data_IF_908291192297
#
_entry.id   IF_908291192297
#
_cell.length_a   1.000
_cell.length_b   1.000
_cell.length_c   1.000
_cell.angle_alpha   90.00
_cell.angle_beta   90.00
_cell.angle_gamma   90.00
#
_symmetry.space_group_name_H-M   'P 1'
#
loop_
_entity.id
_entity.type
_entity.pdbx_description
1 polymer ?
#
# COMPACT_ATOMS: atom_id res chain seq x y z
N UNK A 1 -7.09 -11.35 18.69
CA UNK A 1 -6.77 -10.04 19.73
C UNK A 1 -7.15 -8.78 19.91
N UNK A 2 -6.58 -8.51 20.60
CA UNK A 2 -6.83 -6.51 20.25
C UNK A 2 -6.65 -6.38 19.12
N UNK A 3 -7.65 -4.84 18.69
CA UNK A 3 -6.79 -4.29 17.27
C UNK A 3 -5.61 -2.86 17.79
N UNK A 4 -5.05 -3.28 17.05
CA UNK A 4 -3.43 -1.99 16.64
C UNK A 4 -3.01 -1.82 15.92
N UNK A 5 -2.87 0.04 16.47
CA UNK A 5 -2.04 0.69 15.49
C UNK A 5 -0.67 0.87 15.42
N UNK A 6 0.15 0.57 14.46
CA UNK A 6 1.36 1.32 14.61
C UNK A 6 2.08 1.69 14.00
N UNK A 7 2.56 3.07 14.53
CA UNK A 7 3.21 4.25 13.73
C UNK A 7 4.36 4.60 14.13
N UNK A 8 4.79 5.54 13.41
CA UNK A 8 6.57 6.43 14.07
C UNK A 8 7.23 6.81 12.36
N UNK A 9 8.17 7.32 12.79
CA UNK A 9 9.19 8.13 11.64
C UNK A 9 8.76 7.31 10.64
N UNK A 10 9.58 7.33 9.04
CA UNK A 10 10.09 6.94 8.11
C UNK A 10 11.52 5.99 8.66
N UNK A 11 11.51 4.74 8.38
CA UNK A 11 12.92 3.56 8.75
C UNK A 11 12.96 3.35 10.59
N UNK A 12 11.83 3.29 11.07
CA UNK A 12 11.99 2.89 12.65
C UNK A 12 11.62 1.31 12.75
N UNK A 13 11.30 0.74 11.46
CA UNK A 13 11.26 -1.00 11.48
C UNK A 13 9.67 -1.26 11.54
N UNK A 14 9.19 -0.46 11.20
CA UNK A 14 7.27 -1.36 11.05
C UNK A 14 7.24 -2.24 10.52
N UNK A 15 7.33 -2.25 9.21
CA UNK A 15 7.67 -3.38 8.18
C UNK A 15 7.97 -4.99 9.01
N UNK A 16 9.15 -4.57 9.71
CA UNK A 16 9.92 -5.80 10.05
C UNK A 16 9.22 -6.20 11.37
N UNK A 17 9.07 -5.45 11.91
CA UNK A 17 7.63 -5.80 13.16
C UNK A 17 6.41 -6.80 12.72
N UNK A 18 5.93 -6.15 11.81
CA UNK A 18 4.74 -6.53 11.50
C UNK A 18 4.99 -7.76 10.70
N UNK A 19 6.41 -8.30 10.29
CA UNK A 19 6.74 -9.58 9.14
C UNK A 19 6.60 -10.45 10.53
N UNK A 20 7.35 -10.02 11.84
CA UNK A 20 7.32 -11.07 12.80
C UNK A 20 6.22 -11.41 13.57
N UNK A 21 4.92 -10.31 13.53
CA UNK A 21 3.83 -10.85 14.08
C UNK A 21 2.75 -11.48 13.46
N UNK A 22 3.31 -11.45 11.83
CA UNK A 22 2.33 -12.37 10.83
C UNK A 22 3.11 -13.81 11.03
N UNK A 23 4.53 -13.89 11.14
CA UNK A 23 5.08 -15.61 11.57
C UNK A 23 4.55 -16.03 12.71
N UNK A 24 4.27 -14.95 14.20
CA UNK A 24 3.33 -15.62 14.94
C UNK A 24 2.22 -16.11 14.77
N UNK A 25 1.75 -15.33 14.43
CA UNK A 25 0.38 -15.63 13.86
C UNK A 25 -0.23 -16.54 12.93
N UNK A 26 0.70 -16.77 11.88
CA UNK A 26 0.60 -17.88 11.21
C UNK A 26 1.12 -19.19 12.44
N UNK A 27 1.77 -19.48 13.03
CA UNK A 27 2.48 -20.33 13.63
C UNK A 27 1.11 -20.62 14.87
N UNK A 28 0.64 -20.00 15.54
CA UNK A 28 -0.82 -19.77 15.60
C UNK A 28 -1.98 -20.17 14.78
N UNK A 29 -1.73 -20.65 13.96
CA UNK A 29 -2.85 -20.92 12.64
C UNK A 29 -3.95 -20.42 12.74
N UNK A 30 -4.00 -18.66 12.34
CA UNK A 30 -4.42 -17.72 12.00
C UNK A 30 -4.09 -17.36 10.88
N UNK A 31 -5.55 -17.45 10.27
CA UNK A 31 -5.24 -16.94 8.49
C UNK A 31 -5.15 -15.26 8.66
N UNK A 32 -4.27 -15.02 8.21
CA UNK A 32 -4.14 -13.38 8.00
C UNK A 32 -3.56 -12.80 6.56
N UNK A 33 -4.62 -11.60 6.69
CA UNK A 33 -4.53 -11.51 5.42
C UNK A 33 -4.00 -10.00 5.29
N UNK A 34 -2.64 -10.13 4.86
CA UNK A 34 -1.16 -8.64 4.73
C UNK A 34 -1.97 -8.02 3.44
N UNK A 35 -1.99 -6.50 3.49
CA UNK A 35 -2.46 -5.66 2.66
C UNK A 35 -1.83 -4.39 2.96
N UNK A 36 -1.71 -3.56 2.08
CA UNK A 36 -1.22 -2.28 2.05
C UNK A 36 -2.16 -1.21 1.10
N UNK A 37 -1.94 0.13 0.94
CA UNK A 37 -3.11 1.01 0.47
C UNK A 37 -2.52 1.38 -1.12
N UNK A 38 -1.30 0.93 -1.67
CA UNK A 38 -0.56 0.74 -3.20
C UNK A 38 0.30 -0.29 -3.73
N UNK A 39 0.22 -1.28 -5.03
CA UNK A 39 0.52 -1.96 -5.43
C UNK A 39 2.01 -2.19 -4.98
N UNK A 40 3.13 -1.14 -5.15
CA UNK A 40 4.16 -1.44 -4.54
C UNK A 40 4.65 -1.12 -3.30
N UNK A 41 3.70 -1.32 -2.37
CA UNK A 41 3.66 -1.27 -0.84
C UNK A 41 3.30 -2.62 -0.66
N UNK A 42 2.31 -3.12 -1.44
CA UNK A 42 1.72 -4.39 -0.87
C UNK A 42 2.58 -5.35 -1.74
N UNK A 43 3.42 -5.12 -2.51
CA UNK A 43 4.60 -6.00 -2.95
C UNK A 43 5.91 -6.27 -2.08
N UNK A 44 6.12 -4.92 -1.59
CA UNK A 44 6.89 -5.51 -0.58
C UNK A 44 6.87 -5.87 0.49
N UNK A 45 5.84 -6.16 0.99
CA UNK A 45 5.19 -6.68 2.32
C UNK A 45 4.51 -8.41 2.07
N UNK A 46 4.90 -8.81 0.74
CA UNK A 46 4.34 -9.87 -0.33
C UNK A 46 2.99 -10.14 0.03
N UNK A 47 2.20 -9.27 0.04
CA UNK A 47 0.30 -9.44 0.12
C UNK A 47 -0.31 -8.70 -1.29
N UNK A 48 -1.24 -8.19 -0.90
CA UNK A 48 -1.64 -7.01 -1.99
C UNK A 48 -2.64 -6.46 -1.78
N UNK A 49 -3.16 -5.25 -2.58
CA UNK A 49 -4.12 -4.08 -2.15
C UNK A 49 -4.80 -4.37 -0.90
N UNK A 50 -5.34 -3.42 -0.42
CA UNK A 50 -6.51 -3.65 0.31
C UNK A 50 -7.58 -4.06 -0.57
N UNK A 51 -7.82 -2.86 -1.62
CA UNK A 51 -8.93 -3.18 -2.68
C UNK A 51 -8.79 -4.28 -3.35
N UNK A 52 -8.11 -4.95 -3.76
CA UNK A 52 -7.91 -6.85 -4.30
C UNK A 52 -8.14 -7.65 -3.10
N UNK A 53 -7.87 -7.28 -2.02
CA UNK A 53 -8.47 -7.91 -0.69
C UNK A 53 -10.08 -7.63 -0.61
N UNK A 54 -10.70 -6.83 -0.49
CA UNK A 54 -11.97 -6.62 -0.36
C UNK A 54 -12.45 -7.04 -1.95
N UNK A 55 -12.20 -7.48 -2.98
CA UNK A 55 -12.73 -7.68 -3.71
C UNK A 55 -13.91 -6.48 -4.34
N UNK A 56 -13.16 -5.14 -3.88
CA UNK A 56 -14.30 -4.04 -4.57
C UNK A 56 -13.92 -3.22 -5.67
N UNK A 57 -13.08 -3.88 -6.59
CA UNK A 57 -11.95 -2.54 -7.63
C UNK A 57 -11.84 -1.52 -7.43
N UNK A 58 -11.95 -0.40 -7.67
CA UNK A 58 -11.83 0.84 -7.45
C UNK A 58 -12.73 1.61 -5.84
N UNK A 59 -13.64 0.52 -6.08
CA UNK A 59 -14.00 0.81 -4.44
C UNK A 59 -15.20 1.76 -4.92
N UNK A 60 -15.45 2.69 -5.78
CA UNK A 60 -16.25 4.11 -5.90
C UNK A 60 -17.89 3.62 -5.61
N UNK A 61 -18.13 2.77 -6.09
CA UNK A 61 -19.64 2.27 -5.63
C UNK A 61 -20.16 2.75 -4.42
N UNK A 62 -21.34 2.62 -3.75
CA UNK A 62 -21.90 2.14 -2.49
C UNK A 62 -21.57 1.25 -2.00
N UNK A 63 -21.41 1.51 -0.51
CA UNK A 63 -20.80 0.36 0.28
C UNK A 63 -21.73 -0.64 0.39
N UNK A 64 -22.98 -1.02 0.13
CA UNK A 64 -24.11 -1.58 0.07
C UNK A 64 -24.10 -2.05 -1.07
N UNK A 65 -24.00 -1.61 -2.46
CA UNK A 65 -23.60 -2.15 -3.71
C UNK A 65 -22.10 -3.19 -3.42
N UNK A 66 -21.12 -2.96 -3.58
CA UNK A 66 -19.84 -3.39 -3.46
C UNK A 66 -20.03 -4.98 -1.92
N UNK A 67 -20.67 -4.72 -1.02
CA UNK A 67 -20.95 -5.55 -0.12
C UNK A 67 -21.77 -6.75 -0.72
N UNK A 68 -22.88 -6.24 -1.56
CA UNK A 68 -23.69 -7.33 -2.17
C UNK A 68 -22.68 -8.16 -3.51
N UNK A 69 -21.95 -7.28 -4.25
CA UNK A 69 -21.17 -7.94 -5.27
C UNK A 69 -19.93 -8.94 -4.49
N UNK A 70 -19.70 -8.81 -3.49
CA UNK A 70 -18.37 -9.63 -2.82
C UNK A 70 -19.30 -10.83 -2.28
N UNK A 71 -20.23 -10.29 -1.64
CA UNK A 71 -21.23 -11.33 -0.95
C UNK A 71 -21.51 -12.83 -1.94
N UNK A 72 -22.04 -12.20 -3.33
CA UNK A 72 -22.45 -12.92 -4.94
C UNK A 72 -21.28 -13.81 -4.46
N UNK A 73 -19.81 -13.43 -5.03
CA UNK A 73 -18.74 -14.53 -5.20
C UNK A 73 -18.32 -15.21 -4.06
N UNK A 74 -18.62 -16.22 -3.95
CA UNK A 74 -18.33 -17.57 -2.74
C UNK A 74 -16.64 -17.53 -2.30
N UNK A 75 -15.80 -17.40 -3.51
CA UNK A 75 -14.52 -17.18 -3.35
C UNK A 75 -14.43 -16.20 -2.44
N UNK A 76 -14.52 -14.70 -3.20
CA UNK A 76 -14.43 -13.47 -2.16
C UNK A 76 -14.83 -13.67 -0.73
N UNK A 77 -16.21 -13.59 -0.54
CA UNK A 77 -16.88 -14.10 0.59
C UNK A 77 -15.85 -15.04 1.81
N UNK A 78 -15.66 -16.00 0.81
CA UNK A 78 -15.00 -17.35 1.90
C UNK A 78 -13.85 -16.60 2.74
N UNK A 79 -13.41 -15.65 1.80
CA UNK A 79 -11.87 -15.07 2.30
C UNK A 79 -12.09 -14.01 2.88
N UNK A 80 -13.29 -13.08 3.23
CA UNK A 80 -13.42 -12.41 4.44
C UNK A 80 -14.11 -13.22 5.71
N UNK A 81 -14.73 -14.49 5.43
CA UNK A 81 -15.12 -15.47 6.19
C UNK A 81 -14.29 -16.26 7.11
N UNK A 82 -13.08 -16.43 6.63
CA UNK A 82 -11.68 -17.53 7.04
C UNK A 82 -10.58 -15.93 7.44
N UNK A 83 -10.71 -15.06 6.98
CA UNK A 83 -9.19 -14.06 7.48
C UNK A 83 -9.72 -13.56 8.96
N UNK A 84 -8.78 -14.16 10.03
CA UNK A 84 -9.23 -14.00 11.36
C UNK A 84 -8.55 -12.50 11.75
N UNK A 85 -7.35 -12.17 10.84
CA UNK A 85 -6.32 -11.06 10.94
C UNK A 85 -6.02 -10.01 10.16
N UNK A 86 -6.57 -8.66 9.31
CA UNK A 86 -6.03 -8.21 8.66
C UNK A 86 -5.41 -6.91 8.99
N UNK A 87 -3.88 -7.10 7.61
CA UNK A 87 -3.03 -6.19 7.97
C UNK A 87 -2.96 -4.83 7.07
N UNK A 88 -3.06 -3.79 7.56
CA UNK A 88 -3.41 -2.80 6.09
C UNK A 88 -1.75 -2.00 6.49
N UNK A 89 -0.63 -2.06 5.88
CA UNK A 89 -0.04 -1.75 5.81
C UNK A 89 0.26 0.16 4.96
N UNK A 90 0.98 0.75 5.26
CA UNK A 90 0.54 2.60 4.60
C UNK A 90 -1.15 2.81 5.16
N UNK A 91 -1.54 2.86 5.87
CA UNK A 91 -2.92 3.44 6.52
C UNK A 91 -2.85 4.67 5.68
N UNK A 92 -2.01 5.11 6.03
CA UNK A 92 -2.11 7.15 5.70
C UNK A 92 -2.77 7.44 4.62
N UNK A 93 -2.35 6.86 3.15
CA UNK A 93 -3.28 6.56 2.26
C UNK A 93 -4.41 6.23 2.39
N UNK A 94 -5.11 5.58 3.02
CA UNK A 94 -6.55 4.74 2.95
C UNK A 94 -7.63 6.35 3.96
N UNK A 95 -8.54 6.08 3.04
CA UNK A 95 -9.38 7.19 3.16
C UNK A 95 -10.30 7.04 4.56
N UNK A 96 -10.93 7.76 5.03
CA UNK A 96 -11.96 7.48 6.14
C UNK A 96 -13.31 6.68 4.67
N UNK A 97 -13.63 7.12 4.09
CA UNK A 97 -14.86 6.43 3.01
C UNK A 97 -14.37 4.93 2.58
N UNK A 98 -13.24 5.00 2.36
CA UNK A 98 -12.61 3.57 1.78
C UNK A 98 -12.84 2.58 3.43
N UNK A 99 -12.14 3.29 4.36
CA UNK A 99 -12.01 2.15 5.50
C UNK A 99 -13.68 1.77 6.21
N UNK A 100 -14.61 2.54 6.17
CA UNK A 100 -15.81 2.69 6.12
C UNK A 100 -16.68 1.36 5.39
N UNK A 101 -16.45 1.30 3.95
CA UNK A 101 -16.49 0.46 3.03
C UNK A 101 -15.79 -1.12 3.24
N UNK A 102 -14.82 -1.00 3.55
CA UNK A 102 -14.42 -2.14 3.49
C UNK A 102 -15.09 -2.71 4.98
N UNK A 103 -15.17 -1.97 6.70
CA UNK A 103 -15.95 -2.85 7.38
C UNK A 103 -17.24 -3.03 7.11
N UNK A 104 -18.01 -2.41 6.57
CA UNK A 104 -19.36 -2.54 5.82
C UNK A 104 -19.15 -3.80 4.97
N UNK A 105 -18.55 -3.85 4.41
CA UNK A 105 -18.22 -5.58 3.66
C UNK A 105 -17.79 -6.56 4.31
N UNK A 106 -17.36 -6.39 5.06
CA UNK A 106 -16.63 -7.38 5.98
C UNK A 106 -17.82 -7.67 7.14
N UNK A 107 -18.58 -7.03 7.69
CA UNK A 107 -19.70 -7.12 8.57
C UNK A 107 -20.79 -7.54 7.81
N UNK A 108 -21.02 -7.68 6.33
CA UNK A 108 -22.16 -7.53 5.95
C UNK A 108 -21.66 -9.48 5.32
N UNK A 109 -20.40 -9.52 4.44
CA UNK A 109 -19.52 -11.36 4.37
C UNK A 109 -19.97 -11.97 5.89
N UNK A 110 -20.18 -11.74 6.92
CA UNK A 110 -19.43 -12.77 8.45
C UNK A 110 -20.57 -12.14 9.12
N UNK A 111 -21.70 -11.87 8.62
CA UNK A 111 -23.18 -11.41 9.10
C UNK A 111 -24.29 -12.20 9.18
N UNK A 112 -25.02 -13.33 9.45
CA UNK A 112 -26.15 -13.99 9.92
C UNK A 112 -26.92 -14.43 8.47
N UNK A 113 -27.48 -13.10 7.69
CA UNK A 113 -28.10 -13.38 6.79
C UNK A 113 -27.05 -13.34 5.50
N UNK A 114 -26.27 -12.37 4.57
CA UNK A 114 -25.51 -12.70 3.75
C UNK A 114 -26.03 -12.97 2.45
N UNK A 115 -26.45 -12.26 1.84
CA UNK A 115 -26.49 -13.27 0.35
C UNK A 115 -28.06 -13.77 -0.04
N UNK A 116 -28.79 -13.33 0.71
CA UNK A 116 -29.97 -13.75 0.84
C UNK A 116 -31.58 -12.86 -0.17
N UNK A 117 -31.25 -11.75 0.39
CA UNK A 117 -31.97 -10.33 0.37
C UNK A 117 -31.80 -9.49 -0.24
N UNK A 118 -32.90 -8.40 -0.70
CA UNK A 118 -32.43 -7.43 -2.03
C UNK A 118 -32.50 -6.06 -1.00
N UNK A 119 -32.66 -6.50 0.13
CA UNK A 119 -32.56 -5.12 0.87
C UNK A 119 -31.20 -5.54 1.93
N UNK A 120 -30.36 -4.80 2.44
CA UNK A 120 -30.01 -4.71 3.63
C UNK A 120 -30.31 -4.18 4.65
N UNK A 121 -30.74 -4.91 5.65
CA UNK A 121 -30.96 -4.50 6.54
C UNK A 121 -29.93 -4.56 7.43
N UNK A 122 -30.03 -3.84 8.87
CA UNK A 122 -28.63 -3.98 10.43
C UNK A 122 -28.34 -5.60 11.08
N UNK A 123 -29.43 -5.68 10.56
CA UNK A 123 -30.04 -7.34 11.51
C UNK A 123 -29.07 -8.49 10.19
N UNK A 124 -28.73 -8.09 9.44
CA UNK A 124 -28.15 -8.83 8.36
C UNK A 124 -26.50 -8.24 8.83
N UNK A 125 -25.95 -7.49 9.28
CA UNK A 125 -24.67 -6.93 9.38
C UNK A 125 -24.04 -7.65 11.11
N UNK A 126 -22.96 -8.33 10.41
CA UNK A 126 -22.73 -8.52 12.04
C UNK A 126 -22.42 -7.25 12.63
N UNK A 127 -22.58 -7.46 14.16
CA UNK A 127 -22.20 -6.09 15.23
C UNK A 127 -20.49 -5.63 15.13
N UNK A 128 -19.71 -6.04 15.09
CA UNK A 128 -18.36 -5.74 15.35
C UNK A 128 -18.07 -5.39 14.29
N UNK A 129 -16.84 -4.43 14.08
CA UNK A 129 -16.25 -3.37 12.95
C UNK A 129 -15.45 -4.57 12.13
N UNK A 130 -15.57 -4.93 10.92
CA UNK A 130 -14.86 -5.40 9.71
C UNK A 130 -15.40 -7.12 9.88
N UNK A 131 -16.71 -6.92 10.66
CA UNK A 131 -17.16 -9.04 11.07
C UNK A 131 -16.14 -9.36 12.18
N UNK A 132 -15.63 -8.62 12.92
CA UNK A 132 -14.88 -9.28 14.03
C UNK A 132 -13.79 -9.53 13.46
N UNK A 133 -12.98 -9.09 12.71
CA UNK A 133 -11.59 -9.50 11.78
C UNK A 133 -10.75 -8.27 12.64
N UNK A 134 -9.13 -9.30 13.72
CA UNK A 134 -8.40 -8.15 14.24
C UNK A 134 -7.93 -7.26 12.99
N UNK A 135 -7.86 -6.04 13.49
CA UNK A 135 -7.84 -5.03 12.21
C UNK A 135 -5.83 -4.92 12.89
N UNK A 136 -4.90 -4.86 12.44
CA UNK A 136 -3.12 -4.23 12.15
C UNK A 136 -3.12 -3.57 11.47
N UNK A 137 -3.30 -2.13 11.77
CA UNK A 137 -2.81 -0.71 10.76
C UNK A 137 -1.64 -0.07 10.99
N UNK A 138 -0.60 0.10 10.29
CA UNK A 138 0.53 0.38 10.29
C UNK A 138 0.25 0.98 8.75
N UNK A 139 1.51 2.44 9.56
CA UNK A 139 1.83 3.41 8.83
C UNK A 139 2.23 5.29 9.46
N UNK A 140 2.23 5.92 9.06
CA UNK A 140 2.39 7.31 9.46
C UNK A 140 1.33 8.47 9.01
N UNK A 141 0.92 8.74 9.56
CA UNK A 141 -0.17 9.72 9.11
C UNK A 141 0.63 11.49 8.94
N UNK A 142 2.00 11.22 8.86
CA UNK A 142 2.60 12.67 8.39
C UNK A 142 3.58 12.34 7.21
N UNK A 143 3.16 11.18 6.76
CA UNK A 143 3.56 10.38 5.18
C UNK A 143 2.83 11.08 4.45
N UNK A 144 2.31 10.61 3.19
CA UNK A 144 1.46 10.61 2.01
C UNK A 144 0.12 10.58 2.26
N UNK A 145 -0.95 11.53 2.26
CA UNK A 145 -2.59 11.33 2.33
C UNK A 145 -2.92 10.82 1.47
N UNK A 146 -4.24 10.53 1.63
CA UNK A 146 -5.24 9.54 0.57
C UNK A 146 -4.84 10.92 -0.82
N UNK A 147 -5.53 9.74 -2.14
CA UNK A 147 -5.48 10.60 -3.06
C UNK A 147 -6.66 10.97 -3.44
N UNK A 148 -6.56 12.74 -3.94
CA UNK A 148 -7.58 13.76 -3.99
C UNK A 148 -8.09 13.29 -5.69
N UNK A 149 -9.18 12.91 -5.97
CA UNK A 149 -9.93 12.90 -7.21
C UNK A 149 -10.42 13.86 -8.06
N UNK A 150 -11.28 14.34 -6.87
CA UNK A 150 -12.06 15.64 -7.09
C UNK A 150 -11.54 17.17 -6.67
N UNK A 151 -10.46 17.66 -6.41
CA UNK A 151 -9.98 18.76 -5.66
C UNK A 151 -10.51 19.06 -4.46
N UNK A 152 -11.22 17.96 -3.88
CA UNK A 152 -11.54 17.73 -2.59
C UNK A 152 -10.55 17.01 -1.35
N UNK A 153 -10.82 18.03 -0.56
CA UNK A 153 -9.32 16.98 0.80
C UNK A 153 -10.66 16.02 1.10
N UNK A 154 -9.57 14.87 1.15
CA UNK A 154 -10.38 13.51 1.71
C UNK A 154 -9.53 12.67 3.05
N UNK A 155 -11.16 12.93 3.79
CA UNK A 155 -10.39 12.55 5.29
C UNK A 155 -10.14 11.33 5.62
N UNK A 156 -9.04 11.48 6.88
CA UNK A 156 -8.16 10.47 7.13
C UNK A 156 -8.72 9.55 7.65
N UNK A 157 -7.78 8.03 7.28
CA UNK A 157 -8.74 6.86 8.01
C UNK A 157 -9.15 6.79 9.97
N UNK A 158 -8.20 7.99 10.30
CA UNK A 158 -8.52 7.87 11.98
C UNK A 158 -9.86 9.28 12.01
N UNK A 159 -10.21 9.51 11.16
CA UNK A 159 -11.33 10.67 11.31
C UNK A 159 -12.54 9.54 11.16
N UNK A 160 -12.71 8.67 10.51
CA UNK A 160 -13.41 7.78 10.23
C UNK A 160 -14.36 7.02 11.87
N UNK A 161 -15.83 6.64 11.60
CA UNK A 161 -16.33 6.11 12.63
C UNK A 161 -16.04 4.94 12.82
N UNK A 162 -15.44 4.37 12.15
CA UNK A 162 -14.93 2.64 12.25
C UNK A 162 -13.42 2.69 12.84
N UNK A 163 -12.81 3.28 12.36
CA UNK A 163 -11.83 3.82 13.04
C UNK A 163 -11.94 3.84 14.99
N UNK A 164 -12.59 5.08 15.17
CA UNK A 164 -13.09 4.61 16.97
C UNK A 164 -13.55 3.68 16.86
N UNK A 165 -14.37 2.61 16.51
CA UNK A 165 -14.94 1.68 16.70
C UNK A 165 -13.97 0.64 17.30
N UNK A 166 -13.08 0.26 16.08
CA UNK A 166 -11.96 -0.31 16.28
C UNK A 166 -10.93 -0.62 17.30
N UNK A 167 -11.26 0.39 18.25
CA UNK A 167 -10.75 0.68 19.59
C UNK A 167 -9.23 0.48 19.71
N UNK A 168 -8.53 0.67 18.46
CA UNK A 168 -6.76 0.88 18.59
C UNK A 168 -5.78 0.57 19.63
N UNK A 169 -5.41 -0.59 19.87
CA UNK A 169 -4.23 0.06 21.32
C UNK A 169 -3.06 1.13 19.86
N UNK A 170 -2.66 2.13 20.29
CA UNK A 170 -1.32 2.67 19.28
C UNK A 170 -0.38 2.42 19.98
N UNK A 171 0.88 2.12 19.15
CA UNK A 171 2.13 1.47 19.34
C UNK A 171 2.75 2.69 18.49
N UNK A 172 4.11 3.57 19.25
CA UNK A 172 4.56 4.14 18.59
C UNK A 172 5.97 3.72 18.52
N UNK A 173 6.22 3.36 17.52
CA UNK A 173 7.99 3.37 17.22
C UNK A 173 8.83 4.16 17.56
N UNK A 174 9.82 4.37 17.70
CA UNK A 174 10.84 5.67 18.35
C UNK A 174 12.14 5.84 17.65
N UNK A 175 12.42 4.40 17.27
CA UNK A 175 13.86 4.06 17.35
C UNK A 175 13.95 4.03 15.97
N UNK A 176 14.66 4.99 15.38
CA UNK A 176 15.73 5.21 13.87
C UNK A 176 16.54 3.72 13.43
N UNK A 177 15.94 3.06 12.36
CA UNK A 177 17.20 2.23 12.11
C UNK A 177 17.83 2.41 10.59
N UNK A 178 16.81 2.90 9.94
CA UNK A 178 17.40 3.21 8.05
C UNK A 178 18.56 3.82 8.18
N UNK A 179 18.36 5.39 8.90
CA UNK A 179 19.53 6.28 8.92
C UNK A 179 20.56 6.04 10.13
N UNK A 180 22.09 5.75 9.82
CA UNK A 180 22.64 5.94 11.03
C UNK A 180 23.10 7.35 11.80
N UNK A 181 23.14 8.49 10.61
CA UNK A 181 23.55 9.60 10.84
C UNK A 181 22.49 10.25 12.09
N UNK A 182 22.85 10.96 12.75
CA UNK A 182 22.09 11.62 13.85
C UNK A 182 21.70 12.92 13.24
N UNK A 183 22.67 13.84 12.54
CA UNK A 183 22.36 15.27 11.94
C UNK A 183 21.30 15.40 10.78
N UNK A 184 20.92 13.88 10.22
CA UNK A 184 20.12 13.86 9.30
C UNK A 184 18.74 12.97 10.03
N UNK A 185 18.89 12.44 10.79
CA UNK A 185 17.27 11.82 11.67
C UNK A 185 17.11 13.13 12.01
N UNK A 186 17.59 14.13 12.48
CA UNK A 186 17.10 15.63 12.83
C UNK A 186 16.17 16.56 12.04
N UNK A 187 17.31 16.55 10.70
CA UNK A 187 16.51 16.85 9.51
C UNK A 187 14.63 16.03 8.90
N UNK A 188 15.09 14.83 9.17
CA UNK A 188 14.37 14.36 8.72
C UNK A 188 12.89 14.52 9.90
N UNK A 189 13.14 14.40 10.82
CA UNK A 189 11.97 14.67 12.04
C UNK A 189 11.48 15.92 12.22
N UNK A 190 12.41 17.32 12.02
CA UNK A 190 11.70 18.64 12.00
C UNK A 190 11.42 18.54 10.29
N UNK A 191 10.94 18.09 9.48
CA UNK A 191 10.72 18.46 7.95
C UNK A 191 9.82 17.12 8.03
N UNK A 192 9.07 16.42 9.20
CA UNK A 192 8.23 15.23 9.12
C UNK A 192 6.92 16.25 9.96
N UNK A 193 7.17 17.18 11.23
CA UNK A 193 6.65 17.86 11.99
C UNK A 193 6.57 19.20 11.48
N UNK A 194 6.59 19.49 9.82
CA UNK A 194 6.66 20.75 9.36
C UNK A 194 7.60 22.28 10.26
N UNK A 195 8.48 21.64 10.78
CA UNK A 195 9.26 22.68 11.24
C UNK A 195 10.77 22.54 11.18
N UNK A 196 10.79 24.14 10.86
CA UNK A 196 12.06 23.84 9.89
C UNK A 196 13.24 24.89 10.66
N UNK A 197 14.40 24.60 10.94
CA UNK A 197 15.23 25.70 11.39
C UNK A 197 16.50 26.27 10.31
N UNK A 198 17.08 27.02 10.63
CA UNK A 198 18.29 27.21 9.70
C UNK A 198 19.23 26.16 9.58
N UNK A 199 19.79 25.78 9.92
CA UNK A 199 20.25 24.49 10.35
C UNK A 199 20.50 23.68 9.50
N UNK A 200 18.47 22.61 9.38
CA UNK A 200 18.43 22.00 8.62
C UNK A 200 18.20 22.62 6.91
N UNK A 201 17.47 23.69 7.11
CA UNK A 201 17.60 24.68 5.52
C UNK A 201 18.75 24.73 5.35
N UNK A 202 20.18 24.83 5.68
CA UNK A 202 21.70 25.14 5.11
C UNK A 202 21.85 23.77 4.49
N UNK A 203 21.82 21.84 6.26
CA UNK A 203 22.00 21.15 5.18
C UNK A 203 21.41 20.46 3.96
N UNK A 204 19.81 20.96 3.99
CA UNK A 204 18.93 20.38 2.34
C UNK A 204 19.82 21.18 1.30
N UNK A 205 20.40 22.71 1.43
CA UNK A 205 20.65 23.30 0.56
C UNK A 205 22.24 22.25 -0.14
N UNK A 206 23.19 22.09 0.91
CA UNK A 206 24.09 21.33 0.87
C UNK A 206 23.93 20.12 -0.19
N UNK A 207 22.99 19.20 -0.27
CA UNK A 207 22.67 18.19 -0.71
C UNK A 207 21.99 18.87 -2.58
N UNK A 208 22.17 19.99 -2.66
CA UNK A 208 21.98 20.39 -3.95
C UNK A 208 23.72 20.47 -4.58
N UNK A 209 23.69 19.08 -4.44
CA UNK A 209 25.32 19.11 -5.36
C UNK A 209 24.83 17.23 -5.92
N UNK A 210 26.03 17.43 -7.22
CA UNK A 210 26.13 16.20 -8.02
C UNK A 210 25.97 14.83 -6.77
N UNK A 211 25.34 13.75 -7.44
CA UNK A 211 25.42 12.65 -7.11
C UNK A 211 26.39 11.51 -7.03
N UNK A 212 27.23 11.03 -6.93
CA UNK A 212 28.00 9.83 -7.36
C UNK A 212 27.78 8.95 -8.31
N UNK A 213 28.40 8.49 -9.11
CA UNK A 213 28.23 7.53 -10.19
C UNK A 213 28.93 6.86 -10.77
N UNK A 214 29.60 6.55 -9.63
CA UNK A 214 30.75 5.32 -9.44
C UNK A 214 30.12 4.07 -10.04
N UNK A 215 29.04 3.46 -9.46
CA UNK A 215 28.60 1.91 -9.51
C UNK A 215 28.05 1.70 -10.88
N UNK A 216 27.79 2.69 -11.77
CA UNK A 216 26.94 2.76 -13.18
C UNK A 216 25.67 2.58 -12.89
N UNK A 217 25.17 3.28 -11.58
CA UNK A 217 23.76 2.71 -11.43
C UNK A 217 23.71 4.46 -11.15
N UNK A 218 22.73 5.09 -11.95
CA UNK A 218 22.50 6.54 -12.03
C UNK A 218 21.33 6.66 -10.90
N UNK A 219 21.17 7.59 -9.55
CA UNK A 219 20.47 7.87 -8.80
C UNK A 219 19.25 7.92 -9.18
N UNK A 220 17.99 7.11 -8.52
CA UNK A 220 16.55 7.47 -8.64
C UNK A 220 16.05 8.55 -8.37
N UNK A 221 15.29 9.64 -9.52
CA UNK A 221 14.99 10.44 -9.36
C UNK A 221 13.72 10.63 -8.82
N UNK A 222 13.14 11.74 -7.89
CA UNK A 222 11.52 11.69 -7.57
C UNK A 222 11.28 12.76 -8.04
N UNK A 223 9.96 12.47 -8.29
CA UNK A 223 9.07 13.79 -9.00
C UNK A 223 7.74 13.79 -8.29
N UNK A 224 6.96 14.82 -8.24
CA UNK A 224 5.73 15.28 -7.81
C UNK A 224 4.83 14.71 -8.74
N UNK A 225 4.78 14.87 -9.92
CA UNK A 225 3.85 14.32 -11.01
C UNK A 225 4.14 12.91 -12.37
N UNK A 226 3.67 12.45 -12.39
CA UNK A 226 3.53 11.08 -13.38
C UNK A 226 4.27 11.49 -14.65
N UNK A 227 3.56 12.82 -15.17
CA UNK A 227 4.35 12.99 -16.66
C UNK A 227 5.35 13.31 -16.78
N UNK A 228 6.04 14.05 -14.84
CA UNK A 228 7.70 14.51 -15.01
C UNK A 228 8.38 13.00 -14.69
N UNK A 229 8.02 12.31 -14.36
CA UNK A 229 8.95 10.84 -14.48
C UNK A 229 8.70 10.05 -15.58
N UNK A 230 7.87 10.04 -16.61
CA UNK A 230 7.49 9.61 -17.66
C UNK A 230 8.19 10.75 -18.82
N UNK A 231 8.32 11.82 -18.49
CA UNK A 231 9.49 12.94 -19.81
C UNK A 231 10.17 12.18 -19.54
N UNK A 232 11.10 12.19 -18.17
CA UNK A 232 12.57 11.99 -17.41
C UNK A 232 12.84 10.95 -18.07
N UNK A 233 12.29 10.05 -18.14
CA UNK A 233 12.45 8.06 -18.42
C UNK A 233 12.39 8.08 -19.85
N UNK A 234 11.62 8.63 -20.48
CA UNK A 234 11.59 8.62 -21.69
C UNK A 234 12.57 9.41 -22.49
N UNK A 235 13.39 10.64 -21.57
CA UNK A 235 14.64 11.32 -22.32
C UNK A 235 15.68 10.44 -22.06
N UNK A 236 15.85 10.13 -20.71
CA UNK A 236 17.05 8.87 -21.18
C UNK A 236 17.20 7.58 -21.49
N UNK A 237 15.68 6.87 -22.01
CA UNK A 237 15.72 5.85 -23.12
C UNK A 237 15.96 6.25 -24.17
N UNK A 238 15.56 7.57 -24.62
CA UNK A 238 16.08 8.47 -25.73
C UNK A 238 17.38 8.24 -26.18
N UNK A 239 18.07 8.70 -25.27
CA UNK A 239 19.69 8.71 -25.15
C UNK A 239 20.73 7.45 -25.36
N UNK A 240 20.10 6.16 -25.15
CA UNK A 240 20.54 5.32 -25.58
C UNK A 240 20.29 4.30 -26.93
N UNK A 241 21.75 4.62 -27.84
CA UNK A 241 21.57 4.38 -29.06
C UNK A 241 21.73 2.69 -29.37
N UNK A 242 21.47 1.92 -28.40
CA UNK A 242 21.03 1.10 -28.50
C UNK A 242 19.83 0.57 -29.11
N UNK A 243 19.40 -1.11 -30.02
CA UNK A 243 18.11 -1.55 -30.86
C UNK A 243 17.68 -1.34 -29.45
N UNK A 244 16.10 -1.26 -29.97
CA UNK A 244 15.12 -1.01 -28.73
C UNK A 244 14.33 -2.82 -29.34
N UNK A 245 14.02 -3.18 -28.14
CA UNK A 245 13.37 -4.24 -27.80
C UNK A 245 12.58 -4.14 -27.27
N UNK A 246 11.06 -4.91 -27.44
CA UNK A 246 9.38 -5.21 -27.42
C UNK A 246 8.94 -6.28 -26.87
N UNK A 247 8.83 -5.77 -25.39
CA UNK A 247 7.93 -7.11 -24.61
C UNK A 247 6.70 -7.01 -24.58
N UNK A 248 5.92 -7.95 -25.14
CA UNK A 248 3.99 -7.74 -24.93
C UNK A 248 3.58 -8.56 -24.28
N UNK A 249 3.05 -7.65 -23.21
CA UNK A 249 2.12 -9.10 -22.04
C UNK A 249 1.42 -9.93 -22.30
N UNK A 250 1.47 -11.12 -22.25
CA UNK A 250 0.05 -11.83 -22.34
C UNK A 250 -0.51 -12.00 -21.42
N UNK A 251 -1.68 -11.49 -21.79
CA UNK A 251 -3.20 -11.65 -20.91
C UNK A 251 -3.94 -12.60 -21.21
N UNK A 252 -4.29 -12.76 -20.10
CA UNK A 252 -4.93 -14.66 -19.95
C UNK A 252 -6.36 -14.78 -18.84
N UNK A 253 -7.61 -15.14 -19.45
CA UNK A 253 -8.49 -15.33 -18.62
C UNK A 253 -9.81 -14.61 -18.98
N UNK A 254 -10.84 -14.78 -18.19
CA UNK A 254 -12.66 -13.80 -18.82
C UNK A 254 -12.52 -12.39 -18.75
N UNK A 255 -13.37 -12.29 -19.86
CA UNK A 255 -13.55 -10.46 -19.89
C UNK A 255 -14.20 -9.94 -19.14
N UNK A 256 -14.98 -10.54 -17.90
CA UNK A 256 -15.14 -10.41 -16.78
C UNK A 256 -14.47 -9.66 -16.04
N UNK A 257 -13.00 -10.36 -15.44
CA UNK A 257 -12.07 -10.13 -15.22
C UNK A 257 -10.80 -9.18 -15.57
N UNK A 258 -10.89 -8.46 -16.65
CA UNK A 258 -10.11 -7.42 -17.68
C UNK A 258 -9.74 -6.41 -16.51
N UNK A 259 -10.71 -6.01 -15.60
CA UNK A 259 -10.81 -4.64 -14.80
C UNK A 259 -9.58 -5.15 -14.01
N UNK A 260 -9.46 -5.96 -13.51
CA UNK A 260 -8.07 -6.07 -12.81
C UNK A 260 -6.78 -5.91 -13.39
N UNK A 261 -6.44 -5.71 -14.85
CA UNK A 261 -5.50 -4.98 -15.48
C UNK A 261 -5.01 -3.78 -15.13
N UNK A 262 -5.93 -3.06 -15.09
CA UNK A 262 -6.19 -1.38 -14.67
C UNK A 262 -5.18 -1.35 -13.00
N UNK A 263 -5.37 -2.59 -12.13
CA UNK A 263 -4.50 -2.88 -10.82
C UNK A 263 -3.01 -3.25 -11.43
N UNK A 264 -2.54 -3.73 -12.03
CA UNK A 264 -1.74 -4.32 -12.47
C UNK A 264 -0.33 -3.01 -12.92
N UNK A 265 1.07 -3.27 -12.15
CA UNK A 265 2.12 -2.72 -11.82
C UNK A 265 3.09 -3.06 -13.59
N UNK A 266 2.80 -4.12 -14.10
CA UNK A 266 3.41 -4.34 -15.40
C UNK A 266 2.57 -3.65 -16.30
N UNK A 267 3.20 -2.71 -17.44
CA UNK A 267 2.92 -2.60 -18.36
C UNK A 267 2.04 -3.84 -19.31
N UNK A 268 0.91 -3.31 -20.70
CA UNK A 268 1.32 -4.05 -21.57
C UNK A 268 1.95 -4.66 -22.60
N UNK A 269 2.74 -3.13 -22.54
CA UNK A 269 3.89 -3.45 -24.00
C UNK A 269 5.02 -2.55 -23.20
N UNK A 270 6.20 -3.49 -22.48
CA UNK A 270 7.88 -2.84 -22.27
C UNK A 270 9.05 -2.35 -23.49
N UNK A 271 9.20 -1.55 -23.35
CA UNK A 271 10.26 -1.05 -24.45
C UNK A 271 11.46 -0.83 -23.76
N UNK A 272 12.66 -1.77 -24.28
CA UNK A 272 13.79 -1.85 -23.50
C UNK A 272 14.71 -1.62 -24.51
N UNK A 273 16.13 -1.08 -24.05
CA UNK A 273 17.09 -1.45 -24.57
C UNK A 273 18.57 -1.71 -23.73
N UNK A 274 19.86 -2.13 -24.22
CA UNK A 274 20.96 -2.30 -23.66
C UNK A 274 21.29 -1.17 -22.65
N UNK A 275 21.40 -1.37 -21.71
CA UNK A 275 22.21 0.09 -20.66
C UNK A 275 20.78 0.55 -20.51
N UNK A 276 19.63 0.55 -20.50
CA UNK A 276 18.46 1.10 -19.90
C UNK A 276 18.37 0.43 -18.21
N UNK A 277 18.17 1.24 -17.41
CA UNK A 277 18.31 1.48 -16.12
C UNK A 277 16.30 0.84 -15.47
N UNK A 278 16.65 -0.17 -15.03
CA UNK A 278 15.32 -0.79 -14.66
C UNK A 278 14.79 -0.72 -13.08
N UNK A 279 14.06 -0.74 -13.11
CA UNK A 279 13.69 -1.28 -11.03
C UNK A 279 12.65 -2.63 -11.18
N UNK A 280 13.21 -3.75 -10.66
CA UNK A 280 12.23 -4.78 -10.31
C UNK A 280 10.52 -4.90 -9.43
N UNK A 281 9.83 -4.84 -9.74
CA UNK A 281 8.44 -4.87 -9.44
C UNK A 281 7.55 -5.72 -8.44
N UNK A 282 8.43 -7.16 -8.65
CA UNK A 282 8.39 -8.23 -7.78
C UNK A 282 9.43 -8.78 -6.89
N UNK A 283 9.54 -9.46 -5.75
CA UNK A 283 9.54 -10.04 -5.47
C UNK A 283 10.24 -11.64 -5.98
N UNK A 284 12.25 -11.88 -6.33
CA UNK A 284 12.01 -13.09 -7.01
C UNK A 284 12.68 -13.94 -6.01
N UNK A 285 13.87 -13.40 -5.76
CA UNK A 285 14.58 -14.02 -4.88
C UNK A 285 15.26 -13.11 -3.82
N UNK A 286 14.43 -13.46 -2.64
CA UNK A 286 15.09 -12.56 -1.46
C UNK A 286 16.67 -12.97 -1.23
N UNK A 287 17.07 -14.08 -1.12
CA UNK A 287 18.18 -14.95 -0.98
C UNK A 287 19.36 -13.94 -1.55
N UNK A 288 19.24 -14.15 -2.89
CA UNK A 288 20.15 -13.39 -3.93
C UNK A 288 19.25 -12.02 -4.02
N UNK A 289 19.27 -11.20 -3.13
CA UNK A 289 18.56 -9.53 -2.97
C UNK A 289 18.00 -8.86 -4.32
N UNK A 290 17.17 -10.18 -4.76
CA UNK A 290 16.24 -10.21 -6.11
C UNK A 290 14.66 -9.26 -5.48
N UNK A 291 14.27 -8.36 -5.08
CA UNK A 291 13.79 -7.88 -4.01
C UNK A 291 12.80 -6.57 -5.06
N UNK A 292 11.49 -6.59 -4.85
CA UNK A 292 11.05 -5.82 -5.27
C UNK A 292 11.93 -3.97 -4.95
N UNK A 293 11.86 -3.33 -5.81
CA UNK A 293 12.89 -2.29 -5.54
C UNK A 293 14.37 -2.20 -5.79
N UNK A 294 14.62 -3.51 -6.40
CA UNK A 294 16.17 -3.95 -6.68
C UNK A 294 15.64 -3.26 -8.32
N UNK A 295 17.26 -2.47 -8.61
CA UNK A 295 17.95 -2.04 -9.02
C UNK A 295 18.59 -2.33 -10.01
N UNK A 296 18.86 -2.20 -11.31
CA UNK A 296 19.74 -2.88 -12.44
C UNK A 296 19.68 -2.07 -13.81
N UNK A 297 20.78 -2.71 -14.85
CA UNK A 297 21.07 -2.15 -15.99
C UNK A 297 20.57 -3.34 -16.99
#
# INVERSE_FOLDING_TARGET
GRNVFITGSAGVGKSLLVDSIVEQLKAARKTVAITASTGIAAVNIAGCTVHAFAGIGLGEAPKEFLAKQVAKNKFKRKKWQQTHVLVIDEISMVSAPLLEKLSYVGRYCRGPSSGKEDKIQEHHLHPEPFGGIQIIAVGDFFQLPPVEKSGRPVAFAFEAAVWRQCNFINCVLQKVFRQSDREFIGVLEELRHGRIDRSTLDILRRCNRPLDESDGIRPTLLFPHRASVQNQNESEFRKLQTPKETYKAHEGGKETIRWMLKDCQALPKQELKVGAQVVLLTNLDLNSRLANGSRGV
#
